data_IF_142790604445
#
_entry.id   IF_142790604445
#
_cell.length_a   1.000
_cell.length_b   1.000
_cell.length_c   1.000
_cell.angle_alpha   90.00
_cell.angle_beta   90.00
_cell.angle_gamma   90.00
#
_symmetry.space_group_name_H-M   'P 1'
#
loop_
_entity.id
_entity.type
_entity.pdbx_description
1 polymer ?
#
# COMPACT_ATOMS: atom_id res chain seq x y z
N UNK A 1 8.15 8.59 -3.46
CA UNK A 1 7.68 8.67 -2.84
C UNK A 1 7.50 7.06 -2.30
N UNK A 2 7.91 6.72 -0.84
CA UNK A 2 7.09 5.70 -0.26
C UNK A 2 6.19 5.73 0.67
N UNK A 3 5.24 4.33 0.51
CA UNK A 3 4.04 4.07 1.64
C UNK A 3 4.27 3.10 2.07
N UNK A 4 4.50 2.65 2.86
CA UNK A 4 4.17 1.70 3.88
C UNK A 4 3.07 1.35 4.37
N UNK A 5 2.21 0.50 3.56
CA UNK A 5 0.90 -0.05 4.10
C UNK A 5 0.96 -1.12 4.79
N UNK A 6 0.56 -1.18 5.91
CA UNK A 6 0.34 -2.45 6.52
C UNK A 6 -1.41 -3.24 6.10
N UNK A 7 -1.41 -4.17 5.55
CA UNK A 7 -2.48 -4.46 5.24
C UNK A 7 -2.86 -5.89 6.35
N UNK A 8 -4.21 -6.11 6.66
CA UNK A 8 -4.56 -6.66 8.04
C UNK A 8 -3.97 -7.87 7.12
N UNK A 9 -4.07 -9.35 8.74
CA UNK A 9 -3.36 -10.29 8.52
C UNK A 9 -4.34 -10.94 7.58
N UNK A 10 -3.82 -11.11 6.02
CA UNK A 10 -4.76 -11.66 4.79
C UNK A 10 -4.41 -12.12 4.05
N UNK A 11 -4.60 -13.86 3.79
CA UNK A 11 -3.72 -14.58 3.31
C UNK A 11 -3.36 -14.54 1.94
N UNK A 12 -4.56 -13.89 0.86
CA UNK A 12 -4.16 -13.46 0.08
C UNK A 12 -3.65 -12.24 -0.61
N UNK A 13 -2.69 -11.64 -0.47
CA UNK A 13 -2.00 -10.61 -0.51
C UNK A 13 -1.73 -10.36 -1.91
N UNK A 14 -1.61 -10.97 -3.12
CA UNK A 14 -1.17 -10.80 -4.41
C UNK A 14 -2.54 -9.73 -4.68
N UNK A 15 -3.72 -10.45 -4.69
CA UNK A 15 -4.97 -9.89 -4.80
C UNK A 15 -5.45 -8.85 -4.89
N UNK A 16 -5.19 -8.63 -2.91
CA UNK A 16 -5.65 -7.42 -2.75
C UNK A 16 -4.89 -5.95 -3.53
N UNK A 17 -3.67 -6.60 -3.99
CA UNK A 17 -2.81 -5.53 -4.52
C UNK A 17 -3.17 -5.28 -5.63
N UNK A 18 -3.55 -6.61 -6.73
CA UNK A 18 -4.05 -5.85 -7.88
C UNK A 18 -4.95 -4.99 -7.84
N UNK A 19 -5.77 -5.72 -7.07
CA UNK A 19 -7.25 -4.54 -6.76
C UNK A 19 -7.08 -3.16 -6.22
N UNK A 20 -5.86 -2.75 -5.15
CA UNK A 20 -5.06 -1.31 -5.20
C UNK A 20 -4.61 -0.95 -6.42
N UNK A 21 -3.47 -1.44 -7.29
CA UNK A 21 -3.12 -1.09 -8.14
C UNK A 21 -4.45 -0.92 -8.95
N UNK A 22 -4.98 -1.25 -9.36
CA UNK A 22 -6.22 -1.26 -10.00
C UNK A 22 -7.46 0.02 -9.79
N UNK A 23 -7.37 0.33 -8.16
CA UNK A 23 -8.54 1.33 -8.17
C UNK A 23 -7.29 2.81 -7.96
N UNK A 24 -5.97 2.79 -7.52
CA UNK A 24 -5.04 3.40 -7.28
C UNK A 24 -3.79 3.51 -8.40
N UNK A 25 -2.85 4.58 -8.31
CA UNK A 25 -2.42 4.78 -9.55
C UNK A 25 -0.57 4.27 -8.90
N UNK A 26 -0.76 2.94 -8.17
CA UNK A 26 0.37 2.57 -7.79
C UNK A 26 1.24 1.81 -8.59
N UNK A 27 2.51 2.62 -8.85
CA UNK A 27 3.25 1.50 -9.98
C UNK A 27 4.16 0.32 -9.62
N UNK A 28 4.42 0.78 -8.30
CA UNK A 28 5.42 -0.95 -8.08
C UNK A 28 5.04 -1.14 -6.12
N UNK A 29 4.66 -2.36 -5.97
CA UNK A 29 4.85 -2.75 -4.84
C UNK A 29 6.13 -3.82 -4.15
N UNK A 30 7.01 -3.03 -3.55
CA UNK A 30 7.75 -4.18 -2.82
C UNK A 30 7.22 -5.06 -1.43
N UNK A 31 7.40 -5.95 -1.25
CA UNK A 31 7.40 -6.83 -0.25
C UNK A 31 7.96 -6.73 0.69
N UNK A 32 7.87 -6.65 2.17
CA UNK A 32 8.76 -6.77 3.39
C UNK A 32 9.00 -8.19 3.99
N UNK A 33 10.36 -8.45 3.25
CA UNK A 33 10.91 -10.07 3.97
C UNK A 33 10.60 -10.72 4.67
N UNK A 34 10.69 -9.60 5.96
CA UNK A 34 10.48 -10.07 7.23
C UNK A 34 8.74 -9.96 7.51
N UNK A 35 8.14 -9.41 7.11
CA UNK A 35 6.46 -9.47 7.31
C UNK A 35 6.00 -9.50 6.07
N UNK A 36 4.58 -10.41 5.78
CA UNK A 36 3.94 -10.41 4.58
C UNK A 36 3.21 -9.81 4.20
N UNK A 37 2.74 -9.03 5.33
CA UNK A 37 1.44 -8.06 5.65
C UNK A 37 1.91 -6.39 5.19
N UNK A 38 3.16 -6.30 4.98
CA UNK A 38 3.82 -4.75 5.02
C UNK A 38 4.42 -4.94 3.25
N UNK A 39 3.78 -4.10 2.64
CA UNK A 39 4.05 -3.33 1.30
C UNK A 39 4.65 -1.71 0.91
N UNK A 40 5.69 -1.91 0.99
CA UNK A 40 6.21 -0.61 0.47
C UNK A 40 5.53 -0.14 -0.91
N UNK A 41 4.98 1.01 -1.08
CA UNK A 41 3.94 1.36 -2.35
C UNK A 41 4.58 3.08 -3.31
N UNK A 42 5.40 2.67 -4.21
CA UNK A 42 5.68 3.38 -5.37
C UNK A 42 4.51 4.66 -5.91
N UNK A 43 4.75 5.72 -5.95
CA UNK A 43 3.32 6.73 -6.01
C UNK A 43 4.40 7.61 -6.69
N UNK A 44 4.06 8.20 -7.66
CA UNK A 44 3.94 9.64 -8.42
C UNK A 44 3.11 10.69 -8.20
N UNK A 45 1.94 10.46 -7.20
CA UNK A 45 0.98 11.89 -7.27
C UNK A 45 1.16 12.04 -6.02
N UNK A 46 -0.20 13.29 -5.61
CA UNK A 46 -0.15 13.43 -4.27
C UNK A 46 -0.44 12.63 -3.04
N UNK A 47 0.49 12.14 -2.19
CA UNK A 47 -0.08 11.40 -1.16
C UNK A 47 -1.26 11.30 0.05
N UNK A 48 -1.68 12.39 -0.16
CA UNK A 48 -2.97 12.94 0.58
C UNK A 48 -3.84 11.96 0.11
N UNK A 49 -4.07 11.76 -1.02
CA UNK A 49 -4.78 11.11 -2.33
C UNK A 49 -4.97 9.66 -1.98
N UNK A 50 -3.45 9.26 -2.39
CA UNK A 50 -3.26 7.67 -1.72
C UNK A 50 -3.26 7.33 -0.58
N UNK A 51 -3.37 7.60 0.55
CA UNK A 51 -3.47 7.52 1.20
C UNK A 51 -5.23 7.27 2.00
N UNK A 52 -5.74 8.28 1.51
CA UNK A 52 -7.36 8.20 1.75
C UNK A 52 -8.02 6.94 1.29
N UNK A 53 -7.64 6.53 -0.13
CA UNK A 53 -8.06 5.61 -0.76
C UNK A 53 -7.43 4.19 -0.65
N UNK A 54 -6.49 4.51 0.21
CA UNK A 54 -6.11 2.96 1.10
C UNK A 54 -6.79 2.95 1.94
N UNK A 55 -7.21 4.12 3.02
CA UNK A 55 -7.80 3.78 4.13
C UNK A 55 -9.07 3.46 4.13
N UNK A 56 -9.75 3.54 2.61
CA UNK A 56 -11.07 3.34 2.92
C UNK A 56 -11.05 1.86 1.78
N UNK A 57 -10.14 1.09 1.80
CA UNK A 57 -9.68 0.04 1.45
C UNK A 57 -10.45 -0.99 3.19
N UNK A 58 -11.32 -2.25 2.44
CA UNK A 58 -11.38 -3.16 4.19
C UNK A 58 -10.19 -3.63 4.57
N UNK A 59 -9.28 -4.09 3.58
CA UNK A 59 -7.70 -4.55 4.45
C UNK A 59 -6.99 -3.80 4.84
N UNK A 60 -7.10 -2.65 4.48
CA UNK A 60 -5.52 -1.97 5.09
C UNK A 60 -6.25 -2.06 6.40
N UNK A 61 -5.00 -1.91 7.13
CA UNK A 61 -5.22 -1.34 8.82
C UNK A 61 -4.39 -0.16 9.26
N UNK A 62 -3.16 0.15 8.92
CA UNK A 62 -2.93 0.97 9.28
C UNK A 62 -1.74 1.48 7.67
N UNK A 63 -1.58 2.99 7.76
CA UNK A 63 -0.89 3.55 6.58
C UNK A 63 0.38 4.72 7.18
N UNK A 64 1.45 4.37 6.96
CA UNK A 64 2.29 5.30 7.26
C UNK A 64 3.51 5.70 5.74
N UNK A 65 3.10 6.98 5.49
CA UNK A 65 4.04 7.93 4.34
C UNK A 65 5.48 8.00 4.95
N UNK A 66 6.57 7.39 4.26
CA UNK A 66 7.77 7.60 4.61
C UNK A 66 8.19 7.96 3.42
N UNK A 67 8.07 9.61 3.12
CA UNK A 67 8.91 10.31 2.71
C UNK A 67 10.39 10.37 2.69
N UNK A 68 11.20 9.38 2.24
CA UNK A 68 12.51 9.43 2.60
C UNK A 68 13.34 10.46 1.59
N UNK A 69 14.51 10.91 2.17
CA UNK A 69 14.44 12.15 1.50
C UNK A 69 15.83 11.70 0.22
#
# INVERSE_FOLDING_TARGET
MHVLVNLKEVKDHDKIWMDIQGKTGVHAVHWSEHSPYFGDVVYNGNPDVLVKELREQPYVRNVSVETDF
#
